data_IF_390539986798
#
_entry.id   IF_390539986798
#
_cell.length_a   1.000
_cell.length_b   1.000
_cell.length_c   1.000
_cell.angle_alpha   90.00
_cell.angle_beta   90.00
_cell.angle_gamma   90.00
#
_symmetry.space_group_name_H-M   'P 1'
#
loop_
_entity.id
_entity.type
_entity.pdbx_description
1 polymer ?
#
# COMPACT_ATOMS: atom_id res chain seq x y z
N UNK A 1 18.59 14.72 12.25
CA UNK A 1 18.46 15.90 11.99
C UNK A 1 17.92 16.06 10.90
N UNK A 2 17.31 14.96 9.66
CA UNK A 2 16.67 15.30 8.07
C UNK A 2 15.33 15.33 8.70
N UNK A 3 14.60 14.46 10.06
CA UNK A 3 13.61 14.44 10.15
C UNK A 3 13.47 16.10 10.62
N UNK A 4 14.00 16.62 11.51
CA UNK A 4 14.03 17.86 12.04
C UNK A 4 13.60 19.05 11.27
N UNK A 5 14.82 19.04 9.99
CA UNK A 5 14.85 19.61 8.81
C UNK A 5 13.68 19.82 8.12
N UNK A 6 12.94 18.50 8.41
CA UNK A 6 11.90 18.56 7.42
C UNK A 6 10.80 18.98 8.47
N UNK A 7 10.84 18.90 9.84
CA UNK A 7 9.11 19.37 10.08
C UNK A 7 9.62 21.02 10.16
N UNK A 8 10.76 21.28 10.22
CA UNK A 8 11.08 22.90 10.49
C UNK A 8 10.56 23.45 8.96
N UNK A 9 10.96 22.73 7.59
CA UNK A 9 10.02 23.18 6.36
C UNK A 9 8.49 23.14 6.18
N UNK A 10 8.08 21.76 7.03
CA UNK A 10 6.78 21.79 7.12
C UNK A 10 6.16 23.38 7.92
N UNK A 11 6.62 23.29 8.81
CA UNK A 11 5.94 24.65 9.46
C UNK A 11 6.31 25.94 8.82
N UNK A 12 7.40 26.54 8.78
CA UNK A 12 7.43 27.10 7.74
C UNK A 12 6.44 27.37 6.68
N UNK A 13 6.12 26.37 5.98
CA UNK A 13 5.16 26.16 5.16
C UNK A 13 3.86 26.11 5.16
N UNK A 14 3.31 25.93 6.73
CA UNK A 14 2.27 26.43 7.05
C UNK A 14 2.47 27.75 7.54
N UNK A 15 2.68 28.22 8.16
CA UNK A 15 3.11 29.74 8.37
C UNK A 15 3.11 30.34 7.29
N UNK A 16 3.83 30.35 5.93
CA UNK A 16 3.79 31.06 4.68
C UNK A 16 2.66 30.99 4.02
N UNK A 17 1.78 29.85 3.96
CA UNK A 17 0.56 29.97 3.65
C UNK A 17 -0.64 30.72 4.41
N UNK A 18 -0.91 30.35 5.91
CA UNK A 18 -1.51 30.95 6.50
C UNK A 18 -1.48 32.86 6.80
N UNK A 19 0.08 33.34 7.24
CA UNK A 19 0.20 34.64 7.14
C UNK A 19 0.18 35.47 5.46
N UNK A 20 0.70 34.44 4.84
CA UNK A 20 1.07 34.56 2.87
C UNK A 20 2.18 35.74 3.13
N UNK A 21 2.72 36.20 4.22
CA UNK A 21 4.30 36.62 4.38
C UNK A 21 5.33 36.10 3.59
N UNK A 22 5.60 37.36 2.58
CA UNK A 22 6.90 37.17 1.72
C UNK A 22 8.00 36.33 2.32
N UNK A 23 8.52 36.95 3.57
CA UNK A 23 9.64 36.39 3.81
C UNK A 23 9.59 34.63 4.01
N UNK A 24 8.13 34.40 4.65
CA UNK A 24 8.17 33.26 4.74
C UNK A 24 7.95 32.01 3.64
N UNK A 25 7.34 33.10 2.25
CA UNK A 25 7.35 32.11 1.28
C UNK A 25 9.06 32.06 0.91
N UNK A 26 9.54 32.86 0.54
CA UNK A 26 11.15 33.22 -0.02
C UNK A 26 11.75 31.57 1.30
N UNK A 27 12.12 32.12 2.54
CA UNK A 27 11.93 30.92 3.44
C UNK A 27 11.64 29.65 2.77
N UNK A 28 10.50 29.16 2.95
CA UNK A 28 9.83 27.79 2.41
C UNK A 28 10.16 27.55 1.13
N UNK A 29 10.28 28.34 0.28
CA UNK A 29 11.36 27.95 -1.19
C UNK A 29 12.09 27.26 -1.21
N UNK A 30 13.07 28.44 -0.74
CA UNK A 30 14.80 28.05 -0.69
C UNK A 30 14.82 26.57 0.73
N UNK A 31 14.31 26.25 1.30
CA UNK A 31 14.54 24.93 2.00
C UNK A 31 13.80 23.88 1.34
N UNK A 32 12.63 23.55 0.68
CA UNK A 32 12.14 22.73 -0.57
C UNK A 32 12.84 23.17 -1.57
N UNK A 33 13.18 23.69 -2.37
CA UNK A 33 14.47 23.49 -3.23
C UNK A 33 15.74 22.75 -2.90
N UNK A 34 16.16 23.42 -1.41
CA UNK A 34 17.24 22.52 -1.01
C UNK A 34 16.67 20.55 -0.93
N UNK A 35 15.90 20.42 -0.25
CA UNK A 35 15.48 19.23 0.16
C UNK A 35 15.42 18.37 -1.37
N UNK A 36 14.25 19.27 -2.28
CA UNK A 36 14.26 18.47 -3.54
C UNK A 36 15.68 18.30 -4.35
N UNK A 37 16.38 18.96 -4.40
CA UNK A 37 17.83 18.39 -4.57
C UNK A 37 18.58 17.13 -4.28
N UNK A 38 18.43 16.84 -2.30
CA UNK A 38 18.50 16.26 -2.08
C UNK A 38 18.34 14.74 -2.36
N UNK A 39 17.12 14.56 -2.79
CA UNK A 39 16.16 13.48 -3.35
C UNK A 39 16.30 13.51 -4.82
N UNK A 40 16.80 14.27 -5.30
CA UNK A 40 17.41 14.49 -6.89
C UNK A 40 18.89 13.58 -6.86
N UNK A 41 19.11 14.22 -6.08
CA UNK A 41 20.92 13.60 -5.92
C UNK A 41 20.56 12.23 -5.61
N UNK A 42 20.18 11.69 -4.43
CA UNK A 42 19.87 10.41 -4.16
C UNK A 42 19.42 9.52 -5.21
N UNK A 43 18.58 9.96 -6.40
CA UNK A 43 18.25 9.13 -7.31
C UNK A 43 18.88 9.42 -8.58
N UNK A 44 19.82 10.09 -8.74
CA UNK A 44 21.05 10.23 -9.67
C UNK A 44 22.02 9.16 -9.63
N UNK A 45 22.39 8.83 -8.34
CA UNK A 45 23.32 8.36 -7.88
C UNK A 45 22.87 6.46 -7.66
N UNK A 46 21.60 6.57 -7.33
CA UNK A 46 20.75 5.25 -7.50
C UNK A 46 20.93 4.68 -9.09
N UNK A 47 20.52 5.45 -9.48
CA UNK A 47 20.58 5.49 -11.34
C UNK A 47 22.29 4.86 -12.51
N UNK A 48 22.87 5.61 -12.00
CA UNK A 48 24.27 5.22 -12.10
C UNK A 48 24.95 3.82 -11.62
N UNK A 49 24.82 3.91 -10.61
CA UNK A 49 24.84 2.62 -9.88
C UNK A 49 24.53 1.24 -10.33
N UNK A 50 23.49 1.18 -11.56
CA UNK A 50 23.06 0.44 -12.00
C UNK A 50 21.66 -0.18 -11.66
N UNK A 51 21.07 0.57 -10.40
CA UNK A 51 19.97 0.15 -9.74
C UNK A 51 18.83 0.40 -10.75
N UNK A 52 18.86 1.43 -11.50
CA UNK A 52 18.10 1.99 -12.23
C UNK A 52 16.85 1.61 -12.25
N UNK A 53 16.17 0.38 -13.18
CA UNK A 53 15.11 0.07 -13.32
C UNK A 53 14.68 -0.71 -11.65
N UNK A 54 14.95 -1.06 -10.57
CA UNK A 54 14.08 -1.44 -9.24
C UNK A 54 14.14 -0.03 -8.64
N UNK A 55 14.89 1.75 -9.34
CA UNK A 55 14.58 2.49 -8.43
C UNK A 55 13.46 2.92 -9.03
N UNK A 56 12.35 2.83 -9.69
CA UNK A 56 11.07 2.60 -9.96
C UNK A 56 9.90 2.20 -9.30
N UNK A 57 9.92 2.23 -7.85
CA UNK A 57 9.23 1.67 -6.97
C UNK A 57 8.27 2.80 -6.75
N UNK A 58 6.92 2.48 -6.27
CA UNK A 58 6.00 3.69 -5.86
C UNK A 58 6.03 4.06 -4.64
N UNK A 59 7.03 4.11 -3.92
CA UNK A 59 7.49 4.25 -2.76
C UNK A 59 8.76 5.49 -3.04
N UNK A 60 9.52 4.69 -3.96
CA UNK A 60 10.30 6.10 -4.70
C UNK A 60 9.34 7.88 -4.90
N UNK A 61 8.63 6.80 -5.89
CA UNK A 61 7.62 8.46 -6.14
C UNK A 61 6.87 9.04 -5.49
N UNK A 62 6.76 8.42 -4.29
CA UNK A 62 5.72 9.14 -3.02
C UNK A 62 6.72 9.90 -2.57
N UNK A 63 8.10 9.40 -2.15
CA UNK A 63 8.99 10.35 -1.82
C UNK A 63 9.34 11.85 -2.50
N UNK A 64 9.54 11.40 -3.89
CA UNK A 64 9.34 12.43 -4.63
C UNK A 64 8.15 13.40 -4.56
N UNK A 65 7.35 13.13 -4.71
CA UNK A 65 6.10 14.01 -4.42
C UNK A 65 6.24 14.47 -2.91
N UNK A 66 6.36 13.97 -2.04
CA UNK A 66 6.60 14.70 -0.99
C UNK A 66 7.09 16.08 -0.79
N UNK A 67 8.37 15.48 -1.58
CA UNK A 67 9.03 16.68 -1.43
C UNK A 67 9.56 17.77 -1.97
N UNK A 68 8.85 17.11 -3.88
CA UNK A 68 8.88 18.23 -4.91
C UNK A 68 7.80 19.06 -5.03
N UNK A 69 6.73 18.51 -4.74
CA UNK A 69 5.10 19.20 -4.41
C UNK A 69 4.91 20.24 -3.85
N UNK A 70 5.52 20.32 -2.73
CA UNK A 70 5.30 21.25 -1.70
C UNK A 70 6.50 22.44 -1.85
N UNK A 71 7.80 22.08 -2.45
CA UNK A 71 8.59 23.05 -3.44
C UNK A 71 8.02 23.99 -4.46
N UNK A 72 7.28 23.01 -5.30
CA UNK A 72 6.84 23.48 -6.62
C UNK A 72 5.46 24.80 -6.19
N UNK A 73 5.10 24.07 -5.09
CA UNK A 73 3.81 24.94 -4.63
C UNK A 73 4.26 26.76 -3.82
N UNK A 74 5.51 26.70 -3.15
CA UNK A 74 6.27 27.42 -2.35
C UNK A 74 6.66 28.53 -3.23
N UNK A 75 6.96 28.07 -4.20
CA UNK A 75 7.76 28.77 -5.25
C UNK A 75 6.45 29.44 -6.53
N UNK A 76 5.60 28.58 -6.62
CA UNK A 76 4.57 29.31 -7.47
C UNK A 76 3.34 30.40 -6.41
N UNK A 77 3.67 30.38 -4.96
CA UNK A 77 3.35 31.36 -4.08
C UNK A 77 4.45 32.72 -3.91
N UNK A 78 5.36 32.64 -4.47
CA UNK A 78 5.97 34.13 -4.22
C UNK A 78 5.15 34.86 -6.05
N UNK A 79 5.08 34.26 -7.06
CA UNK A 79 4.83 35.04 -8.08
C UNK A 79 3.06 35.13 -8.38
N UNK A 80 2.30 34.06 -7.79
CA UNK A 80 0.65 33.79 -7.91
C UNK A 80 -0.03 34.65 -7.04
N UNK A 81 -0.94 35.36 -7.59
CA UNK A 81 -1.83 35.90 -6.27
C UNK A 81 -2.49 34.95 -5.75
N UNK A 82 -2.94 35.08 -3.79
CA UNK A 82 -3.09 34.03 -3.06
C UNK A 82 -4.50 33.50 -3.61
N UNK A 83 -5.24 34.13 -4.01
CA UNK A 83 -6.81 34.27 -4.40
C UNK A 83 -6.80 33.13 -5.80
N UNK A 84 -5.49 32.77 -6.46
CA UNK A 84 -6.09 32.06 -7.57
C UNK A 84 -6.31 30.73 -7.24
N UNK A 85 -7.06 30.28 -7.73
CA UNK A 85 -7.54 28.99 -7.54
C UNK A 85 -6.90 27.62 -8.25
N UNK A 86 -5.58 28.10 -8.96
CA UNK A 86 -4.84 26.99 -8.91
C UNK A 86 -3.87 26.46 -8.02
N UNK A 87 -3.50 27.90 -7.56
CA UNK A 87 -2.61 27.77 -5.90
C UNK A 87 -3.38 27.97 -5.04
N UNK A 88 -4.65 27.80 -4.73
CA UNK A 88 -5.96 27.41 -3.97
C UNK A 88 -5.42 25.90 -3.49
N UNK A 89 -5.71 25.50 -5.04
CA UNK A 89 -5.63 23.86 -5.40
C UNK A 89 -4.27 22.92 -4.47
N UNK A 90 -3.26 23.61 -5.18
CA UNK A 90 -1.92 23.29 -4.98
C UNK A 90 -1.38 23.33 -3.64
N UNK A 91 -1.85 24.55 -2.98
CA UNK A 91 -1.66 24.51 -0.98
C UNK A 91 -2.35 23.48 -0.70
N UNK A 92 -3.60 23.07 -1.10
CA UNK A 92 -4.24 21.79 -0.60
C UNK A 92 -3.29 20.86 -0.55
N UNK A 93 -3.27 20.50 -1.70
CA UNK A 93 -2.26 19.07 -2.09
C UNK A 93 -0.85 19.09 -1.34
N UNK A 94 -0.25 19.93 -1.32
CA UNK A 94 1.08 20.02 -0.71
C UNK A 94 0.93 20.14 0.88
N UNK A 95 -0.51 20.18 1.54
CA UNK A 95 -0.72 20.13 2.94
C UNK A 95 -0.83 18.82 3.11
N UNK A 96 -1.25 18.03 2.04
CA UNK A 96 -1.85 16.45 2.14
C UNK A 96 -0.58 15.63 2.63
N UNK A 97 0.45 16.02 1.20
CA UNK A 97 1.62 15.32 0.50
C UNK A 97 2.41 15.56 2.10
N UNK A 98 2.41 16.73 2.87
CA UNK A 98 3.65 16.56 4.16
C UNK A 98 2.67 16.07 5.22
N UNK A 99 1.31 16.01 5.36
CA UNK A 99 1.03 15.19 6.11
C UNK A 99 1.80 13.57 5.71
N UNK A 100 1.77 13.12 4.51
CA UNK A 100 1.49 11.86 4.20
C UNK A 100 3.26 11.56 4.46
N UNK A 101 4.31 12.61 4.15
CA UNK A 101 5.91 12.60 4.68
C UNK A 101 6.25 12.43 5.64
N UNK A 102 5.21 13.50 6.57
CA UNK A 102 5.41 13.16 8.14
C UNK A 102 5.47 11.81 8.89
N UNK A 103 4.25 11.52 7.94
CA UNK A 103 3.98 9.82 8.62
C UNK A 103 4.78 8.67 8.39
N UNK A 104 5.36 9.33 6.83
CA UNK A 104 6.59 8.79 6.22
C UNK A 104 7.54 8.60 7.27
N UNK A 105 8.16 9.27 8.11
CA UNK A 105 9.13 9.64 8.49
C UNK A 105 9.29 8.81 9.81
N UNK A 106 7.71 9.06 10.40
CA UNK A 106 7.52 7.90 11.95
C UNK A 106 8.14 6.41 11.27
N UNK A 107 8.02 6.34 10.12
CA UNK A 107 8.45 4.75 10.10
C UNK A 107 9.75 4.50 10.95
N UNK A 108 10.78 5.56 10.66
CA UNK A 108 12.03 5.07 11.25
C UNK A 108 12.09 4.58 12.88
N UNK A 109 10.78 4.75 13.23
CA UNK A 109 10.70 4.61 15.00
C UNK A 109 10.05 3.21 15.00
N UNK A 110 10.67 2.22 15.54
CA UNK A 110 9.73 0.86 15.57
C UNK A 110 8.73 0.62 15.75
N UNK A 111 8.37 0.70 17.12
CA UNK A 111 6.78 0.96 17.36
C UNK A 111 5.52 1.41 16.98
N UNK A 112 5.89 2.42 16.02
CA UNK A 112 5.39 3.21 15.13
C UNK A 112 5.29 2.27 13.63
N UNK A 113 6.93 2.07 13.37
CA UNK A 113 6.96 1.97 11.89
C UNK A 113 6.51 0.72 11.53
N UNK A 114 6.25 -0.66 12.94
CA UNK A 114 6.09 -1.58 12.44
C UNK A 114 4.32 -1.51 12.25
N UNK A 115 3.76 -0.64 12.66
CA UNK A 115 2.24 -0.48 12.43
C UNK A 115 2.15 -0.15 11.15
N UNK A 116 2.82 1.33 11.05
CA UNK A 116 2.60 1.78 9.34
C UNK A 116 3.08 0.81 8.28
N UNK A 117 4.03 -0.18 8.03
CA UNK A 117 4.36 -1.86 7.42
C UNK A 117 3.17 -2.38 7.22
N UNK A 118 2.75 -2.73 8.31
CA UNK A 118 1.21 -3.49 8.56
C UNK A 118 0.60 -3.04 7.69
N UNK A 119 0.11 -1.97 7.61
CA UNK A 119 -0.80 -1.33 7.53
C UNK A 119 -0.75 -0.75 6.01
N UNK A 120 0.66 -0.25 5.21
CA UNK A 120 1.10 -0.18 4.00
C UNK A 120 0.88 -1.96 3.05
N UNK A 121 1.63 -2.60 3.75
CA UNK A 121 0.96 -4.18 3.08
C UNK A 121 -0.81 -4.60 3.18
N UNK A 122 -1.90 -4.13 3.80
CA UNK A 122 -3.07 -4.52 4.09
C UNK A 122 -3.53 -3.54 2.88
N UNK A 123 -2.94 -2.02 2.77
CA UNK A 123 -3.33 -1.19 1.87
C UNK A 123 -3.21 -2.10 0.11
N UNK A 124 -1.98 -2.60 -0.04
CA UNK A 124 -1.44 -2.77 -1.00
C UNK A 124 -2.17 -4.05 -1.28
N UNK A 125 -2.64 -5.33 -0.44
CA UNK A 125 -3.31 -5.86 -0.76
C UNK A 125 -4.72 -6.11 -1.33
N UNK A 126 -5.80 -5.29 -0.35
CA UNK A 126 -6.70 -5.02 -0.30
C UNK A 126 -7.31 -3.89 -1.64
N UNK A 127 -6.21 -3.20 -2.80
CA UNK A 127 -6.04 -2.60 -3.24
C UNK A 127 -7.38 -2.97 -4.66
N UNK A 128 -6.76 -4.29 -5.56
CA UNK A 128 -7.82 -4.89 -6.19
C UNK A 128 -8.98 -5.33 -5.52
N UNK A 129 -9.57 -5.15 -4.62
CA UNK A 129 -11.20 -5.30 -4.05
C UNK A 129 -11.52 -3.60 -4.02
N UNK A 130 -11.10 -3.00 -3.58
CA UNK A 130 -11.25 -1.55 -3.90
C UNK A 130 -11.18 -1.11 -5.50
N UNK A 131 -10.74 -1.56 -6.34
CA UNK A 131 -11.22 -1.50 -7.91
C UNK A 131 -12.17 -1.66 -8.24
N UNK A 132 -12.45 -3.31 -7.40
CA UNK A 132 -13.33 -4.48 -8.05
C UNK A 132 -14.72 -3.66 -6.87
N UNK A 133 -14.95 -2.88 -6.00
CA UNK A 133 -15.68 -1.85 -5.28
C UNK A 133 -15.98 -0.86 -6.36
N UNK A 134 -14.98 -0.25 -6.79
CA UNK A 134 -15.23 1.10 -7.62
C UNK A 134 -16.16 1.06 -9.10
N UNK A 135 -15.41 -0.34 -9.72
CA UNK A 135 -16.79 -0.93 -11.05
C UNK A 135 -18.02 -1.29 -10.34
N UNK A 136 -18.46 -1.77 -9.25
CA UNK A 136 -19.84 -1.88 -8.78
C UNK A 136 -20.53 -1.37 -8.58
N UNK A 137 -19.48 -0.10 -7.93
CA UNK A 137 -20.54 1.54 -7.94
C UNK A 137 -20.32 1.92 -8.90
N UNK A 138 -19.39 2.19 -10.10
CA UNK A 138 -19.92 2.70 -11.15
C UNK A 138 -20.78 2.22 -12.40
N UNK A 139 -20.90 0.65 -11.69
CA UNK A 139 -22.35 0.32 -12.87
C UNK A 139 -23.32 0.57 -12.15
N UNK A 140 -23.12 0.42 -11.05
CA UNK A 140 -24.97 0.40 -10.26
C UNK A 140 -25.37 1.73 -10.47
N UNK A 141 -24.28 2.88 -10.20
CA UNK A 141 -24.52 4.34 -10.20
C UNK A 141 -25.38 4.82 -11.79
N UNK A 142 -24.50 4.28 -12.92
CA UNK A 142 -24.55 4.51 -14.47
C UNK A 142 -26.10 3.76 -14.68
N UNK A 143 -25.90 2.17 -13.72
CA UNK A 143 -27.93 1.70 -14.39
C UNK A 143 -28.97 2.37 -13.43
N UNK A 144 -28.86 3.47 -12.20
CA UNK A 144 -29.69 3.96 -11.75
C UNK A 144 -29.65 5.53 -12.31
N UNK A 145 -28.73 6.08 -13.31
CA UNK A 145 -28.84 7.07 -13.62
C UNK A 145 -29.87 7.17 -14.89
N UNK A 146 -29.55 5.84 -15.75
CA UNK A 146 -30.56 5.60 -16.74
C UNK A 146 -31.97 5.07 -16.59
N UNK A 147 -32.10 4.55 -15.48
CA UNK A 147 -33.46 4.21 -14.71
C UNK A 147 -33.83 5.52 -14.29
N UNK A 148 -33.53 6.31 -13.55
CA UNK A 148 -34.31 7.58 -13.38
C UNK A 148 -34.24 8.76 -14.41
N UNK A 149 -34.06 8.27 -15.48
CA UNK A 149 -33.81 9.09 -16.90
C UNK A 149 -35.24 8.45 -17.42
N UNK A 150 -35.17 7.75 -17.52
CA UNK A 150 -36.67 6.40 -18.04
C UNK A 150 -37.58 6.69 -17.26
N UNK A 151 -37.44 6.55 -16.17
CA UNK A 151 -39.33 6.32 -15.39
C UNK A 151 -39.49 8.12 -15.24
N UNK A 152 -38.71 8.86 -14.92
CA UNK A 152 -39.60 10.86 -15.17
C UNK A 152 -39.93 11.08 -16.66
N UNK A 153 -39.71 10.34 -18.03
CA UNK A 153 -39.77 9.99 -18.90
C UNK A 153 -40.97 9.72 -19.32
N UNK A 154 -41.21 8.28 -18.75
CA UNK A 154 -42.32 7.84 -18.89
C UNK A 154 -43.53 7.89 -17.93
N UNK A 155 -43.68 8.81 -16.38
CA UNK A 155 -44.35 8.87 -15.22
C UNK A 155 -45.62 9.85 -15.87
N UNK A 156 -46.83 9.08 -15.94
CA UNK A 156 -48.02 9.81 -15.97
C UNK A 156 -48.60 9.13 -15.05
N UNK A 157 -47.74 8.82 -13.32
CA UNK A 157 -48.39 8.54 -12.49
C UNK A 157 -47.93 9.76 -11.32
N UNK A 158 -48.42 9.96 -10.28
CA UNK A 158 -47.97 10.79 -9.23
C UNK A 158 -47.00 10.47 -8.46
N UNK A 159 -46.07 10.75 -8.31
CA UNK A 159 -44.73 10.94 -7.71
C UNK A 159 -45.34 11.57 -6.35
N UNK A 160 -44.49 11.44 -4.95
CA UNK A 160 -44.38 12.15 -4.08
C UNK A 160 -43.57 13.51 -4.38
N UNK A 161 -44.03 15.00 -4.16
CA UNK A 161 -42.80 15.97 -5.04
C UNK A 161 -41.57 15.61 -4.68
N UNK A 162 -40.96 15.21 -2.82
CA UNK A 162 -39.76 14.32 -2.62
C UNK A 162 -39.28 13.32 -3.33
N UNK A 163 -39.86 12.21 -3.78
CA UNK A 163 -39.68 11.80 -4.76
C UNK A 163 -38.85 11.74 -6.15
N UNK A 164 -39.90 12.87 -6.79
CA UNK A 164 -39.50 13.11 -7.76
C UNK A 164 -38.22 13.98 -7.82
N UNK A 165 -38.36 15.03 -6.73
CA UNK A 165 -36.37 15.43 -6.71
C UNK A 165 -35.27 14.78 -6.47
N UNK A 166 -35.95 13.59 -5.71
CA UNK A 166 -34.58 12.48 -5.50
C UNK A 166 -34.21 11.79 -6.92
N UNK A 167 -35.42 11.52 -7.71
CA UNK A 167 -34.70 10.54 -9.32
C UNK A 167 -34.40 12.04 -9.65
N UNK A 168 -34.85 13.19 -10.22
CA UNK A 168 -34.05 13.86 -10.97
C UNK A 168 -32.53 13.98 -10.34
N UNK A 169 -32.56 14.66 -9.32
CA UNK A 169 -30.92 14.85 -8.82
C UNK A 169 -30.35 12.94 -9.12
N UNK A 170 -30.88 12.33 -9.23
CA UNK A 170 -29.98 11.22 -9.76
C UNK A 170 -29.55 10.61 -11.15
N UNK A 171 -30.31 11.57 -11.52
CA UNK A 171 -29.91 11.47 -13.50
C UNK A 171 -28.78 12.57 -13.59
N UNK A 172 -28.29 12.96 -13.05
CA UNK A 172 -26.56 13.64 -12.88
C UNK A 172 -25.58 12.47 -11.83
N UNK A 173 -24.86 12.23 -12.98
CA UNK A 173 -24.28 10.79 -12.86
C UNK A 173 -23.21 11.12 -11.32
N UNK A 174 -22.75 12.34 -11.01
CA UNK A 174 -21.78 12.51 -10.20
C UNK A 174 -22.83 12.72 -8.78
N UNK A 175 -24.31 12.89 -8.87
CA UNK A 175 -24.99 12.76 -7.63
C UNK A 175 -25.50 11.05 -7.73
N UNK A 176 -25.14 10.42 -8.59
CA UNK A 176 -25.93 8.94 -8.41
C UNK A 176 -24.54 8.18 -7.70
N UNK A 177 -23.12 8.59 -8.29
CA UNK A 177 -22.14 8.17 -7.91
C UNK A 177 -22.11 8.37 -6.41
N UNK A 178 -22.42 9.49 -5.79
CA UNK A 178 -21.94 10.13 -4.40
C UNK A 178 -23.21 9.25 -3.36
N UNK A 179 -24.47 8.82 -4.43
CA UNK A 179 -25.41 8.35 -3.23
C UNK A 179 -24.98 6.57 -3.44
N UNK A 180 -24.86 5.76 -4.58
CA UNK A 180 -24.32 4.75 -4.10
C UNK A 180 -22.84 4.83 -3.10
N UNK A 181 -22.00 5.79 -2.92
CA UNK A 181 -20.67 5.52 -2.41
C UNK A 181 -21.10 6.09 -0.72
N UNK A 182 -22.49 7.02 -0.87
CA UNK A 182 -22.97 7.05 0.70
C UNK A 182 -23.35 5.68 1.14
N UNK A 183 -24.10 4.92 0.52
CA UNK A 183 -24.68 3.92 0.90
C UNK A 183 -24.12 2.51 0.86
N UNK A 184 -22.57 2.59 0.84
CA UNK A 184 -21.73 1.67 0.96
C UNK A 184 -21.55 2.36 2.68
N UNK A 185 -20.78 3.32 3.11
CA UNK A 185 -21.33 3.92 4.46
C UNK A 185 -22.88 3.62 5.31
N UNK A 186 -23.75 2.93 4.57
CA UNK A 186 -25.23 2.52 4.95
C UNK A 186 -25.86 3.89 4.83
N UNK A 187 -25.67 4.72 4.48
CA UNK A 187 -26.55 6.66 3.84
C UNK A 187 -27.15 6.18 2.71
N UNK A 188 -28.58 5.99 3.15
CA UNK A 188 -29.45 5.87 1.76
C UNK A 188 -29.98 6.83 1.60
N UNK A 189 -29.78 8.28 2.53
CA UNK A 189 -30.70 9.13 2.32
C UNK A 189 -31.05 10.21 0.77
N UNK A 190 -30.08 9.67 0.08
CA UNK A 190 -30.04 10.26 -1.54
C UNK A 190 -31.20 9.32 -2.49
N UNK A 191 -31.67 8.25 -1.78
CA UNK A 191 -31.93 7.46 -2.62
C UNK A 191 -33.95 7.84 -2.55
N UNK A 192 -34.50 7.46 -3.77
CA UNK A 192 -35.91 7.83 -3.71
C UNK A 192 -36.73 6.56 -2.92
N UNK A 193 -37.87 6.88 -2.63
CA UNK A 193 -38.54 6.00 -1.98
C UNK A 193 -40.12 6.05 -2.48
N UNK A 194 -40.88 4.81 -2.38
CA UNK A 194 -42.12 4.30 -3.27
C UNK A 194 -42.08 3.42 -4.33
N UNK A 195 -41.06 3.56 -5.02
CA UNK A 195 -40.61 2.84 -5.90
C UNK A 195 -40.20 1.39 -5.86
N UNK A 196 -40.83 0.76 -6.28
CA UNK A 196 -40.51 -1.13 -5.84
C UNK A 196 -39.07 -1.41 -6.12
N UNK A 197 -38.22 -1.04 -7.71
CA UNK A 197 -36.67 -1.22 -8.50
C UNK A 197 -36.22 -1.23 -7.44
N UNK A 198 -35.95 0.32 -6.77
CA UNK A 198 -34.93 1.03 -6.11
C UNK A 198 -35.23 0.21 -4.77
N UNK A 199 -35.89 -0.05 -4.00
CA UNK A 199 -36.28 -0.66 -2.81
C UNK A 199 -35.68 -1.94 -2.92
N UNK A 200 -35.75 -2.51 -3.94
CA UNK A 200 -35.02 -4.07 -4.26
C UNK A 200 -33.65 -3.80 -4.04
N UNK A 201 -33.74 -2.56 -4.96
CA UNK A 201 -31.74 -2.85 -5.43
C UNK A 201 -31.03 -1.77 -4.14
N UNK A 202 -31.91 -1.56 -3.08
CA UNK A 202 -31.20 -0.96 -1.72
C UNK A 202 -30.94 -2.26 -0.97
N UNK A 203 -31.91 -3.09 -0.70
CA UNK A 203 -31.76 -4.48 0.07
C UNK A 203 -30.58 -5.00 -0.93
N UNK A 204 -30.72 -5.45 -2.53
CA UNK A 204 -29.93 -6.11 -2.54
C UNK A 204 -28.20 -5.43 -2.53
N UNK A 205 -27.95 -4.54 -3.10
CA UNK A 205 -26.72 -3.47 -2.63
C UNK A 205 -26.28 -3.40 -0.93
N UNK A 206 -27.52 -3.51 -0.07
CA UNK A 206 -26.72 -3.52 0.94
C UNK A 206 -26.46 -5.26 2.13
N UNK A 207 -27.10 -5.67 1.51
CA UNK A 207 -26.69 -7.25 1.29
C UNK A 207 -24.98 -8.00 0.83
N UNK A 208 -25.12 -7.02 -0.54
CA UNK A 208 -23.88 -7.22 -1.00
C UNK A 208 -22.56 -6.69 -0.10
N UNK A 209 -22.71 -5.26 0.01
CA UNK A 209 -22.11 -4.75 0.68
C UNK A 209 -21.58 -5.11 2.47
N UNK A 210 -22.55 -5.64 3.49
CA UNK A 210 -22.56 -6.05 4.37
C UNK A 210 -22.04 -7.52 4.75
N UNK A 211 -22.62 -8.23 3.65
CA UNK A 211 -22.66 -9.44 3.78
C UNK A 211 -20.92 -10.27 3.03
N UNK A 212 -21.34 -9.73 1.49
CA UNK A 212 -19.81 -9.81 0.84
C UNK A 212 -18.31 -8.97 0.93
N UNK A 213 -18.79 -7.63 0.96
CA UNK A 213 -17.46 -6.77 0.80
C UNK A 213 -16.87 -6.91 2.14
N UNK A 214 -18.04 -6.59 3.23
CA UNK A 214 -16.90 -6.22 4.86
C UNK A 214 -16.71 -7.28 5.31
N UNK A 215 -17.30 -8.28 4.88
CA UNK A 215 -16.62 -10.15 5.32
C UNK A 215 -14.96 -10.21 4.57
N UNK A 216 -15.40 -10.15 3.51
CA UNK A 216 -14.33 -10.16 2.62
C UNK A 216 -12.87 -9.71 2.99
N UNK A 217 -13.66 -8.34 3.37
CA UNK A 217 -12.27 -7.09 3.21
C UNK A 217 -11.48 -7.43 4.74
N UNK A 218 -12.63 -7.69 5.66
CA UNK A 218 -12.27 -8.24 7.40
C UNK A 218 -11.45 -9.63 7.45
N UNK A 219 -11.61 -10.83 6.63
CA UNK A 219 -10.87 -11.77 6.44
C UNK A 219 -9.61 -11.61 5.58
N UNK A 220 -9.30 -10.68 4.20
CA UNK A 220 -8.48 -10.26 3.81
C UNK A 220 -7.60 -9.34 5.24
N UNK A 221 -8.00 -8.20 5.34
CA UNK A 221 -7.10 -7.73 6.18
C UNK A 221 -6.57 -8.87 7.57
N UNK A 222 -7.43 -9.81 8.18
CA UNK A 222 -7.20 -10.55 9.23
C UNK A 222 -5.86 -11.14 8.80
N UNK A 223 -5.89 -12.14 7.20
CA UNK A 223 -4.77 -13.09 6.58
C UNK A 223 -3.46 -11.92 7.06
N UNK A 224 -3.57 -11.02 5.92
CA UNK A 224 -2.20 -10.27 5.77
C UNK A 224 -1.62 -9.22 7.13
N UNK A 225 -2.77 -9.12 7.89
CA UNK A 225 -2.05 -8.53 8.82
C UNK A 225 -1.05 -9.60 9.98
N UNK A 226 -2.06 -11.15 9.88
CA UNK A 226 -1.51 -12.26 10.65
C UNK A 226 0.51 -12.40 9.81
N UNK A 227 0.32 -12.35 8.83
CA UNK A 227 1.67 -12.48 7.29
C UNK A 227 2.49 -11.68 7.83
N UNK A 228 2.18 -10.61 7.99
CA UNK A 228 3.01 -9.54 7.99
C UNK A 228 3.67 -9.50 9.64
N UNK A 229 3.01 -10.03 10.78
CA UNK A 229 3.49 -9.68 11.81
C UNK A 229 4.23 -10.69 11.77
N UNK A 230 4.56 -12.28 11.23
CA UNK A 230 5.55 -13.09 11.62
C UNK A 230 6.91 -12.46 10.59
N UNK A 231 7.01 -11.70 9.89
CA UNK A 231 8.08 -10.85 9.36
C UNK A 231 8.25 -9.54 9.39
N UNK A 232 7.77 -8.76 10.36
CA UNK A 232 7.52 -7.85 10.47
C UNK A 232 8.68 -6.77 10.76
N UNK A 233 9.73 -7.35 12.07
CA UNK A 233 10.82 -6.75 12.63
C UNK A 233 11.55 -7.21 11.54
N UNK A 234 11.50 -7.94 10.90
CA UNK A 234 12.44 -8.19 9.10
C UNK A 234 12.72 -7.12 8.40
N UNK A 235 10.98 -7.01 8.12
CA UNK A 235 10.88 -6.04 7.26
C UNK A 235 11.21 -4.57 7.56
N UNK A 236 10.59 -4.04 9.02
CA UNK A 236 11.08 -3.19 9.47
C UNK A 236 12.85 -2.47 9.33
N UNK A 237 13.22 -3.65 9.79
CA UNK A 237 14.96 -3.13 9.52
C UNK A 237 15.58 -3.28 8.57
N UNK A 238 15.02 -4.02 7.11
CA UNK A 238 14.89 -3.84 6.22
C UNK A 238 14.41 -1.97 5.30
N UNK A 239 13.46 -1.39 6.18
CA UNK A 239 13.24 -0.81 5.52
C UNK A 239 13.84 0.70 6.38
N UNK A 240 14.17 0.32 7.59
CA UNK A 240 15.36 1.24 8.13
C UNK A 240 16.53 1.61 7.64
N UNK A 241 17.19 0.58 7.15
CA UNK A 241 18.40 0.80 6.53
C UNK A 241 18.39 1.16 5.21
N UNK A 242 17.02 0.86 4.58
CA UNK A 242 16.86 1.61 2.90
C UNK A 242 16.74 3.34 3.59
N UNK A 243 15.93 3.78 4.61
CA UNK A 243 15.98 5.27 5.24
C UNK A 243 17.66 5.75 5.03
N UNK A 244 18.21 4.91 5.52
CA UNK A 244 20.02 5.10 6.20
C UNK A 244 20.57 5.17 4.79
N UNK A 245 20.22 4.05 4.11
CA UNK A 245 21.57 4.24 3.15
C UNK A 245 20.59 5.70 1.80
N UNK A 246 19.39 6.15 1.70
CA UNK A 246 18.47 7.67 1.51
C UNK A 246 19.27 8.70 1.64
N UNK A 247 19.54 8.58 3.22
CA UNK A 247 19.94 9.68 3.58
C UNK A 247 21.26 9.94 3.60
N UNK A 248 22.46 8.70 3.75
CA UNK A 248 23.84 8.60 3.11
C UNK A 248 24.16 9.22 2.26
N UNK A 249 23.14 8.41 0.41
CA UNK A 249 23.80 8.91 -0.04
C UNK A 249 23.35 10.73 -0.97
N UNK A 250 21.90 11.47 -0.18
CA UNK A 250 21.27 12.07 0.16
C UNK A 250 22.34 13.51 0.18
N UNK A 251 23.07 12.89 1.68
CA UNK A 251 23.84 14.12 2.27
C UNK A 251 24.96 13.87 2.13
N UNK A 252 25.55 12.91 2.14
CA UNK A 252 27.40 12.78 2.52
C UNK A 252 27.97 12.53 0.91
N UNK A 253 29.40 13.08 1.04
CA UNK A 253 30.03 12.84 0.06
C UNK A 253 30.83 11.68 -0.20
N UNK A 254 31.27 11.12 -1.42
CA UNK A 254 31.78 10.17 -1.49
C UNK A 254 33.12 9.46 -0.59
N UNK A 255 33.89 10.85 0.04
CA UNK A 255 35.05 11.04 0.88
C UNK A 255 34.32 10.36 2.45
N UNK A 256 33.02 11.13 2.73
CA UNK A 256 33.04 11.25 4.26
C UNK A 256 31.96 10.18 4.46
N UNK A 257 31.46 8.70 3.14
CA UNK A 257 31.28 7.46 3.53
C UNK A 257 32.53 6.57 3.25
N UNK A 258 33.58 7.33 3.15
CA UNK A 258 34.87 6.37 3.11
C UNK A 258 35.92 7.06 4.69
N UNK A 259 35.14 7.85 5.19
CA UNK A 259 36.00 8.51 6.58
C UNK A 259 35.55 7.43 7.67
N UNK A 260 36.61 6.91 8.33
CA UNK A 260 36.49 5.70 9.07
C UNK A 260 36.05 6.58 10.97
N UNK A 261 36.04 7.73 10.99
CA UNK A 261 35.23 8.15 11.94
C UNK A 261 33.97 8.16 11.84
N UNK A 262 33.20 8.05 11.08
CA UNK A 262 32.10 8.26 10.28
C UNK A 262 31.51 6.77 10.44
N UNK A 263 32.02 5.91 9.82
CA UNK A 263 32.04 4.91 9.83
C UNK A 263 33.30 3.60 9.82
N UNK A 264 33.07 3.52 11.72
CA UNK A 264 34.04 2.62 11.93
C UNK A 264 33.82 1.30 11.45
N UNK A 265 34.78 0.37 11.13
CA UNK A 265 35.17 -1.28 10.85
C UNK A 265 34.20 -2.36 11.56
N UNK A 266 34.39 -1.69 13.11
CA UNK A 266 33.87 -2.72 13.92
C UNK A 266 32.47 -1.53 14.36
N UNK A 267 31.17 -2.82 14.15
CA UNK A 267 30.13 -1.96 15.37
C UNK A 267 30.18 -3.20 16.04
N UNK A 268 30.15 -2.66 17.44
CA UNK A 268 30.22 -3.32 18.83
C UNK A 268 28.13 -2.81 18.74
N UNK A 269 27.57 -4.00 19.18
CA UNK A 269 26.19 -4.21 18.95
C UNK A 269 25.91 -5.29 20.79
N UNK A 270 24.97 -4.22 21.33
CA UNK A 270 24.55 -5.59 22.48
C UNK A 270 23.06 -5.78 22.11
N UNK A 271 23.13 -7.42 22.18
CA UNK A 271 21.71 -8.09 22.12
C UNK A 271 21.49 -8.61 23.92
N UNK A 272 20.27 -8.90 23.99
CA UNK A 272 19.80 -9.23 25.26
C UNK A 272 19.86 -10.91 24.74
N UNK A 273 20.53 -11.80 25.89
CA UNK A 273 20.30 -12.76 26.10
C UNK A 273 18.87 -13.50 25.39
N UNK A 274 17.59 -13.11 26.23
CA UNK A 274 16.34 -13.44 25.58
C UNK A 274 16.31 -13.38 23.85
N UNK A 275 16.87 -12.38 23.52
CA UNK A 275 16.49 -11.71 21.72
C UNK A 275 17.50 -13.14 20.94
N UNK A 276 18.32 -13.21 21.21
CA UNK A 276 19.68 -14.43 21.02
C UNK A 276 18.68 -15.52 21.27
N UNK A 277 18.79 -16.28 22.10
CA UNK A 277 17.82 -17.21 22.18
C UNK A 277 16.53 -18.20 21.80
N UNK A 278 15.52 -16.66 21.53
CA UNK A 278 14.20 -16.84 20.71
C UNK A 278 14.63 -17.08 19.58
N UNK A 279 15.68 -16.04 18.94
CA UNK A 279 16.24 -15.91 17.52
C UNK A 279 16.73 -17.63 17.06
N UNK A 280 17.52 -18.34 17.92
CA UNK A 280 18.01 -18.79 17.96
C UNK A 280 16.96 -20.61 17.51
N UNK A 281 15.87 -20.46 18.73
CA UNK A 281 14.69 -21.44 18.51
C UNK A 281 14.20 -20.63 17.24
N UNK A 282 13.68 -19.95 16.69
CA UNK A 282 12.88 -19.62 15.19
C UNK A 282 13.97 -20.31 14.43
N UNK A 283 15.41 -20.38 14.00
CA UNK A 283 16.14 -21.10 13.08
C UNK A 283 15.87 -22.51 13.23
N UNK A 284 15.74 -23.00 14.11
CA UNK A 284 15.72 -24.78 14.48
C UNK A 284 14.31 -24.65 14.01
N UNK A 285 13.42 -24.39 14.34
CA UNK A 285 11.90 -24.26 14.10
C UNK A 285 12.01 -23.80 12.29
N UNK A 286 12.51 -23.10 11.79
CA UNK A 286 11.96 -22.64 10.31
C UNK A 286 13.09 -23.73 9.14
N UNK A 287 14.55 -24.31 9.96
CA UNK A 287 15.11 -25.71 9.58
C UNK A 287 14.28 -26.79 9.51
N UNK A 288 13.76 -27.04 10.83
CA UNK A 288 12.41 -28.44 10.85
C UNK A 288 11.40 -28.22 9.65
N UNK A 289 10.96 -26.83 9.67
CA UNK A 289 9.65 -26.54 9.00
C UNK A 289 10.36 -27.22 7.24
N UNK A 290 11.89 -26.61 7.06
CA UNK A 290 11.73 -26.88 5.35
C UNK A 290 12.22 -28.09 5.16
N UNK A 291 12.96 -29.29 6.11
CA UNK A 291 12.95 -30.63 6.41
C UNK A 291 11.42 -31.08 6.18
N UNK A 292 10.87 -30.79 7.05
CA UNK A 292 9.41 -31.40 6.72
C UNK A 292 8.79 -31.36 5.48
N UNK A 293 9.12 -30.36 4.72
CA UNK A 293 8.43 -29.78 3.40
C UNK A 293 8.81 -30.42 2.19
N UNK A 294 10.16 -30.98 2.81
CA UNK A 294 11.10 -31.96 1.65
C UNK A 294 10.90 -33.29 1.77
N UNK A 295 10.34 -33.50 2.52
CA UNK A 295 9.88 -34.99 3.07
C UNK A 295 8.83 -35.24 2.38
N UNK A 296 7.69 -34.22 2.88
CA UNK A 296 6.49 -34.35 1.90
C UNK A 296 6.33 -33.85 0.69
N UNK A 297 7.59 -33.47 0.17
CA UNK A 297 7.08 -33.73 -1.37
C UNK A 297 7.69 -34.68 -2.20
N UNK A 298 8.93 -35.34 -1.67
CA UNK A 298 9.48 -36.66 -1.77
C UNK A 298 8.45 -37.92 -1.92
N UNK A 299 7.49 -37.90 -0.55
CA UNK A 299 6.79 -38.38 -0.43
C UNK A 299 5.51 -38.66 -1.60
N UNK A 300 4.74 -37.81 -1.92
CA UNK A 300 4.59 -37.04 -3.02
C UNK A 300 4.94 -37.92 -4.32
N UNK A 301 5.72 -37.44 -4.22
CA UNK A 301 6.46 -38.12 -6.07
C UNK A 301 6.58 -39.46 -5.76
N UNK A 302 7.28 -40.37 -4.46
CA UNK A 302 7.47 -41.84 -4.56
C UNK A 302 5.75 -42.29 -4.68
N UNK A 303 5.18 -41.73 -4.21
CA UNK A 303 3.67 -42.47 -4.80
C UNK A 303 3.34 -42.44 -6.11
N UNK A 304 3.85 -40.97 -6.63
CA UNK A 304 3.56 -40.66 -7.80
C UNK A 304 4.14 -41.88 -8.78
N UNK A 305 5.14 -42.06 -8.58
CA UNK A 305 6.06 -42.99 -9.07
C UNK A 305 6.01 -44.65 -8.73
N UNK A 306 5.20 -44.66 -7.90
CA UNK A 306 4.66 -46.10 -7.30
C UNK A 306 3.33 -45.92 -8.17
N UNK A 307 2.13 -45.27 -8.40
CA UNK A 307 1.78 -45.63 -8.98
C UNK A 307 1.75 -45.61 -10.88
N UNK A 308 2.33 -44.76 -11.19
CA UNK A 308 3.32 -45.06 -12.83
C UNK A 308 3.54 -45.95 -12.66
N UNK A 309 4.44 -47.25 -11.80
CA UNK A 309 4.94 -48.38 -11.60
C UNK A 309 3.73 -49.62 -11.95
N UNK A 310 2.89 -49.32 -11.22
CA UNK A 310 1.92 -50.25 -11.47
C UNK A 310 0.81 -50.25 -12.88
N UNK A 311 1.23 -49.30 -13.30
CA UNK A 311 0.61 -49.23 -15.00
C UNK A 311 1.31 -49.46 -15.93
N UNK A 312 2.20 -50.16 -15.68
CA UNK A 312 3.78 -50.58 -16.51
C UNK A 312 3.04 -52.29 -16.60
N UNK A 313 2.93 -52.58 -17.70
CA UNK A 313 2.71 -54.10 -17.72
C UNK A 313 3.57 -55.39 -18.36
N UNK A 314 4.36 -56.37 -17.32
CA UNK A 314 5.59 -57.27 -17.41
C UNK A 314 6.67 -57.04 -18.30
N UNK A 315 7.21 -55.62 -18.12
CA UNK A 315 8.90 -55.84 -18.01
C UNK A 315 9.14 -56.05 -16.27
N UNK A 316 9.30 -57.66 -16.16
CA UNK A 316 9.69 -57.61 -14.68
C UNK A 316 11.52 -56.78 -14.07
N UNK A 317 11.99 -56.43 -15.07
CA UNK A 317 13.79 -56.16 -14.74
C UNK A 317 13.37 -54.45 -14.96
N UNK A 318 12.27 -53.93 -15.76
CA UNK A 318 12.24 -52.22 -15.21
C UNK A 318 11.57 -52.21 -14.09
N UNK A 319 10.94 -52.80 -13.99
CA UNK A 319 9.73 -52.43 -12.96
C UNK A 319 10.56 -52.84 -11.08
N UNK A 320 11.49 -54.17 -11.35
CA UNK A 320 12.83 -53.85 -10.23
C UNK A 320 13.35 -53.27 -10.06
N UNK A 321 14.33 -52.44 -10.72
CA UNK A 321 15.43 -51.58 -11.01
C UNK A 321 14.63 -50.73 -10.20
N UNK A 322 13.27 -49.89 -10.60
CA UNK A 322 12.56 -49.08 -10.17
C UNK A 322 12.29 -49.08 -9.30
N UNK A 323 11.86 -49.95 -8.46
CA UNK A 323 11.57 -50.26 -7.09
C UNK A 323 12.40 -50.29 -5.81
N UNK A 324 13.66 -50.93 -6.63
CA UNK A 324 14.74 -50.91 -5.79
C UNK A 324 15.48 -49.32 -5.85
N UNK A 325 15.03 -48.22 -6.88
CA UNK A 325 15.61 -46.69 -6.79
C UNK A 325 14.31 -46.10 -5.75
N UNK A 326 13.86 -46.48 -5.63
CA UNK A 326 12.40 -45.94 -5.04
C UNK A 326 12.88 -45.89 -3.33
N UNK A 327 13.60 -47.60 -3.27
CA UNK A 327 14.09 -48.11 -1.79
C UNK A 327 15.11 -46.95 -1.35
N UNK A 328 15.79 -46.89 -1.94
CA UNK A 328 17.54 -46.23 -2.13
C UNK A 328 17.35 -44.55 -1.76
N UNK A 329 16.16 -44.06 -2.21
CA UNK A 329 15.57 -42.75 -2.35
C UNK A 329 15.06 -42.75 -0.59
N UNK A 330 14.76 -43.45 -0.53
CA UNK A 330 13.57 -43.05 0.58
C UNK A 330 14.57 -43.71 2.26
N UNK A 331 15.65 -44.11 2.22
CA UNK A 331 16.90 -44.71 2.97
C UNK A 331 17.62 -43.24 2.74
N UNK A 332 18.01 -42.61 1.66
CA UNK A 332 18.86 -41.26 1.92
C UNK A 332 18.22 -39.99 2.57
N UNK A 333 16.84 -40.14 3.44
CA UNK A 333 15.95 -39.17 3.84
C UNK A 333 15.89 -39.81 5.12
N UNK A 334 16.01 -40.71 5.32
CA UNK A 334 15.18 -41.54 6.88
C UNK A 334 16.26 -41.03 7.69
N UNK A 335 17.76 -41.08 7.29
CA UNK A 335 18.55 -39.94 8.05
C UNK A 335 18.57 -38.43 8.48
#
# INVERSE_FOLDING_TARGET
>A
MIFFIYLAFFAFFIAAIETNSMPLLIISTIMGTFQSLCVFRYGIIMYLNGVGIRFFTPTTFLTFSVTVFPAITAFMGIFIEPSNNLLILFRALSMIFLWIGAIEFLVAFKRIGIFIIAVAHICREVTWLFIYLALVILAASHGTVIYSSMLLDYNQVPMTDESYTKFQDLIKYSNSLNAYWSAFLSDYGSWPEGDKFIAIAKVAYSLFITVVILNLMIALVNNVYSDVLNRVNTEWSMVRAQIIVIIELATLTPADRQNKDYFPWTIFYKAFTEDVELWQKKLEDDDISVSRDQIQLLNKMADKMKDEINKIKDDDLNRTKMIDTLKELKQLFSK
#
